data_IF_746024725941
#
_entry.id   IF_746024725941
#
_cell.length_a   1.000
_cell.length_b   1.000
_cell.length_c   1.000
_cell.angle_alpha   90.00
_cell.angle_beta   90.00
_cell.angle_gamma   90.00
#
_symmetry.space_group_name_H-M   'P 1'
#
loop_
_entity.id
_entity.type
_entity.pdbx_description
1 polymer ?
#
# COMPACT_ATOMS: atom_id res chain seq x y z
N UNK A 1 39.48 16.44 36.17
CA UNK A 1 38.13 16.97 37.05
C UNK A 1 36.82 16.10 36.89
N UNK A 2 36.73 15.46 37.98
CA UNK A 2 35.88 14.54 38.81
C UNK A 2 34.51 14.64 38.50
N UNK A 3 33.63 14.44 37.51
CA UNK A 3 32.16 14.31 37.12
C UNK A 3 31.83 13.39 38.17
N UNK A 4 32.15 12.50 39.05
CA UNK A 4 31.73 11.92 40.28
C UNK A 4 31.00 12.36 40.97
N UNK A 5 32.34 13.77 41.48
CA UNK A 5 31.96 14.77 42.67
C UNK A 5 30.66 15.91 42.34
N UNK A 6 30.08 16.09 41.44
CA UNK A 6 28.85 16.92 41.02
C UNK A 6 28.13 15.32 41.35
N UNK A 7 27.91 14.58 41.02
CA UNK A 7 27.03 13.92 41.05
C UNK A 7 26.47 13.69 42.43
N UNK A 8 27.63 13.62 43.07
CA UNK A 8 27.16 12.75 44.69
C UNK A 8 26.42 14.63 45.25
N UNK A 9 27.03 15.34 44.85
CA UNK A 9 26.40 16.64 45.14
C UNK A 9 24.95 17.14 45.26
N UNK A 10 24.71 16.67 43.97
CA UNK A 10 22.79 17.08 43.08
C UNK A 10 22.35 15.78 44.07
N UNK A 11 22.63 14.52 44.01
CA UNK A 11 21.55 13.62 44.82
C UNK A 11 21.61 13.94 46.66
N UNK A 12 22.11 14.77 47.07
CA UNK A 12 22.30 15.24 48.30
C UNK A 12 21.37 16.75 48.51
N UNK A 13 21.45 17.20 47.16
CA UNK A 13 20.94 18.58 47.27
C UNK A 13 19.20 18.50 46.99
N UNK A 14 19.30 17.24 45.98
CA UNK A 14 17.74 16.57 45.47
C UNK A 14 17.22 15.89 46.78
N UNK A 15 17.41 15.57 47.42
CA UNK A 15 16.83 14.66 48.43
C UNK A 15 16.34 15.58 49.48
N UNK A 16 16.63 16.12 49.89
CA UNK A 16 16.32 17.87 50.47
C UNK A 16 15.57 18.30 50.19
N UNK A 17 15.59 18.63 48.57
CA UNK A 17 14.55 19.47 47.84
C UNK A 17 12.86 18.37 48.32
N UNK A 18 12.78 17.11 47.58
CA UNK A 18 12.00 16.74 47.79
C UNK A 18 10.85 16.87 49.24
N UNK A 19 11.80 15.82 50.05
CA UNK A 19 11.34 16.32 51.61
C UNK A 19 10.88 17.61 52.07
N UNK A 20 11.09 18.69 51.57
CA UNK A 20 10.55 20.13 52.01
C UNK A 20 9.61 20.30 51.17
N UNK A 21 9.19 20.01 50.05
CA UNK A 21 8.06 20.33 49.23
C UNK A 21 6.94 19.66 49.74
N UNK A 22 6.75 18.31 50.06
CA UNK A 22 5.65 18.05 51.66
C UNK A 22 5.18 19.33 52.44
N UNK A 23 6.14 19.53 53.29
CA UNK A 23 6.66 20.35 54.31
C UNK A 23 5.58 21.56 54.17
N UNK A 24 5.49 22.36 52.73
CA UNK A 24 4.87 23.64 52.51
C UNK A 24 3.48 23.48 51.78
N UNK A 25 3.03 22.56 52.20
CA UNK A 25 1.71 22.19 51.70
C UNK A 25 1.23 22.37 50.06
N UNK A 26 2.60 22.41 49.17
CA UNK A 26 2.58 22.53 47.93
C UNK A 26 2.35 20.80 46.85
N UNK A 27 1.55 21.00 45.93
CA UNK A 27 1.54 19.72 45.57
C UNK A 27 2.60 19.47 44.87
N UNK A 28 3.20 18.17 45.13
CA UNK A 28 4.41 17.85 44.51
C UNK A 28 4.27 17.98 42.47
N UNK A 29 3.10 17.90 42.05
CA UNK A 29 3.16 18.15 40.69
C UNK A 29 3.37 19.09 40.69
N UNK A 30 3.13 20.20 40.94
CA UNK A 30 3.20 21.69 40.91
C UNK A 30 4.95 22.41 41.13
N UNK A 31 5.61 21.54 42.00
CA UNK A 31 7.25 21.76 42.74
C UNK A 31 7.81 20.43 41.56
N UNK A 32 7.23 19.91 40.25
CA UNK A 32 8.03 18.90 39.62
C UNK A 32 7.95 19.07 38.27
N UNK A 33 6.80 19.27 37.31
CA UNK A 33 6.37 19.00 36.66
C UNK A 33 6.60 20.74 35.84
N UNK A 34 6.28 21.79 36.26
CA UNK A 34 6.37 23.37 36.39
C UNK A 34 7.30 24.10 36.46
N UNK A 35 8.52 23.42 37.30
CA UNK A 35 9.42 24.04 37.89
C UNK A 35 10.45 24.55 37.09
N UNK A 36 10.75 23.40 35.54
CA UNK A 36 12.22 24.22 34.87
C UNK A 36 11.31 24.35 33.72
N UNK A 37 12.31 25.22 33.02
CA UNK A 37 12.05 25.72 31.35
C UNK A 37 11.72 24.55 29.98
N UNK A 38 12.39 23.67 30.63
CA UNK A 38 12.30 22.47 29.75
C UNK A 38 11.27 21.08 30.06
N UNK A 39 10.54 21.49 31.50
CA UNK A 39 8.85 20.46 31.97
C UNK A 39 9.59 18.95 30.99
N UNK A 40 10.78 18.73 31.58
CA UNK A 40 11.28 17.34 30.80
C UNK A 40 10.02 16.65 31.49
N UNK A 41 9.16 16.10 32.29
CA UNK A 41 8.27 15.22 32.48
C UNK A 41 7.23 15.34 32.15
N UNK A 42 6.93 16.32 31.76
CA UNK A 42 5.48 16.70 30.87
C UNK A 42 5.92 16.66 29.09
N UNK A 43 7.33 16.74 28.88
CA UNK A 43 7.51 16.94 27.25
C UNK A 43 7.45 15.31 27.43
N UNK A 44 8.38 13.99 28.41
CA UNK A 44 8.02 12.79 28.35
C UNK A 44 6.78 11.94 28.37
N UNK A 45 5.99 12.44 29.28
CA UNK A 45 4.44 12.00 29.76
C UNK A 45 3.87 12.18 28.06
N UNK A 46 4.06 13.37 27.52
CA UNK A 46 3.03 13.34 26.53
C UNK A 46 3.65 12.84 25.00
N UNK A 47 5.04 12.76 24.99
CA UNK A 47 5.58 11.41 24.30
C UNK A 47 5.60 10.38 24.25
N UNK A 48 5.28 9.82 25.62
CA UNK A 48 4.88 8.61 25.44
C UNK A 48 3.38 8.31 25.09
N UNK A 49 2.22 9.22 25.83
CA UNK A 49 1.00 9.35 25.44
C UNK A 49 1.05 9.16 23.76
N UNK A 50 1.41 9.97 23.15
CA UNK A 50 1.65 10.05 21.37
C UNK A 50 2.06 8.96 20.88
N UNK A 51 3.07 7.92 21.36
CA UNK A 51 3.61 6.49 21.07
C UNK A 51 2.42 5.74 21.18
N UNK A 52 2.09 5.57 22.60
CA UNK A 52 0.70 5.19 22.67
C UNK A 52 -0.21 4.90 21.57
N UNK A 53 -0.81 6.03 21.39
CA UNK A 53 -1.80 6.50 20.43
C UNK A 53 -1.26 5.76 18.93
N UNK A 54 0.32 5.92 18.50
CA UNK A 54 0.48 6.13 17.65
C UNK A 54 0.43 4.28 17.25
N UNK A 55 0.76 3.35 18.40
CA UNK A 55 0.86 2.11 17.89
C UNK A 55 -0.41 1.28 18.44
N UNK A 56 -1.43 2.20 18.40
CA UNK A 56 -2.78 2.17 18.56
C UNK A 56 -2.65 0.56 19.78
N UNK A 57 -2.23 1.16 20.86
CA UNK A 57 -2.22 0.00 21.65
C UNK A 57 -3.26 0.18 22.61
N UNK A 58 -4.03 0.71 22.49
CA UNK A 58 -5.66 0.09 23.04
C UNK A 58 -5.75 -1.17 22.51
N UNK A 59 -5.95 -1.05 20.81
CA UNK A 59 -6.75 -1.95 20.30
C UNK A 59 -6.02 -3.37 20.65
N UNK A 60 -5.01 -3.47 21.50
CA UNK A 60 -4.31 -4.92 21.96
C UNK A 60 -4.73 -5.22 23.17
N UNK A 61 -6.18 -4.43 23.77
CA UNK A 61 -6.59 -4.85 24.93
C UNK A 61 -8.16 -5.21 25.08
N UNK A 62 -8.68 -5.28 26.25
CA UNK A 62 -10.20 -5.03 26.55
C UNK A 62 -10.41 -3.51 26.59
N UNK A 63 -11.87 -3.15 26.16
CA UNK A 63 -12.42 -1.75 26.11
C UNK A 63 -13.34 -2.06 27.03
N UNK A 64 -12.96 -1.41 28.19
CA UNK A 64 -14.51 -1.61 29.01
C UNK A 64 -15.45 -0.42 28.43
N UNK A 65 -17.05 -0.66 29.11
CA UNK A 65 -17.92 -0.17 28.07
C UNK A 65 -17.61 1.59 28.88
N UNK A 66 -17.10 2.07 30.14
CA UNK A 66 -16.77 3.31 30.32
C UNK A 66 -15.25 3.83 29.47
N UNK A 67 -15.02 3.38 28.50
CA UNK A 67 -13.62 3.81 27.53
C UNK A 67 -12.47 3.55 28.20
N UNK A 68 -12.39 3.01 29.22
CA UNK A 68 -10.81 2.44 29.81
C UNK A 68 -10.47 1.42 29.00
N UNK A 69 -9.18 0.93 29.09
CA UNK A 69 -8.48 0.16 28.55
C UNK A 69 -8.11 -1.13 30.00
N UNK A 70 -8.42 -1.53 29.74
CA UNK A 70 -8.09 -2.94 31.13
C UNK A 70 -6.42 -3.38 30.69
N UNK A 71 -5.87 -4.10 31.12
CA UNK A 71 -4.62 -4.67 31.03
C UNK A 71 -4.97 -6.33 30.39
N UNK A 72 -5.81 -6.30 30.31
CA UNK A 72 -6.20 -8.02 29.62
C UNK A 72 -6.33 -7.66 27.95
N UNK A 73 -5.59 -8.97 27.43
CA UNK A 73 -5.60 -8.66 25.85
C UNK A 73 -6.88 -9.31 25.42
N UNK A 74 -7.42 -8.55 24.47
CA UNK A 74 -8.83 -8.75 24.02
C UNK A 74 -8.63 -10.49 22.96
N UNK A 75 -9.44 -10.70 23.00
CA UNK A 75 -9.90 -11.72 21.85
C UNK A 75 -9.50 -12.18 20.86
N UNK A 76 -9.15 -10.64 20.17
CA UNK A 76 -8.55 -11.21 18.79
C UNK A 76 -7.03 -11.05 18.50
N UNK A 77 -6.11 -10.51 19.49
CA UNK A 77 -4.89 -10.37 20.04
C UNK A 77 -4.40 -12.04 20.53
N UNK A 78 -5.66 -12.67 21.79
CA UNK A 78 -5.13 -13.97 22.13
C UNK A 78 -5.23 -14.85 20.22
N UNK A 79 -6.49 -15.13 20.19
CA UNK A 79 -6.53 -15.79 18.64
C UNK A 79 -5.50 -15.80 17.28
N UNK A 80 -4.84 -14.07 17.43
CA UNK A 80 -3.70 -14.00 16.46
C UNK A 80 -2.70 -14.75 17.52
N UNK A 81 -2.48 -14.64 18.67
CA UNK A 81 -0.79 -15.35 18.75
C UNK A 81 -0.73 -16.84 19.17
N UNK A 82 -2.52 -17.08 19.38
CA UNK A 82 -2.97 -18.70 19.21
C UNK A 82 -2.57 -19.60 18.02
N UNK A 83 -2.78 -18.68 16.58
CA UNK A 83 -2.66 -19.02 15.55
C UNK A 83 -1.15 -18.83 15.11
N UNK A 84 -0.50 -17.79 15.80
CA UNK A 84 0.83 -17.47 15.40
C UNK A 84 1.77 -18.35 16.40
N UNK A 85 1.56 -18.94 17.65
CA UNK A 85 2.03 -20.48 18.14
C UNK A 85 1.79 -21.79 16.62
N UNK A 86 0.65 -21.95 16.34
CA UNK A 86 0.79 -22.90 15.37
C UNK A 86 1.24 -23.10 14.48
N UNK A 87 1.16 -21.81 13.82
CA UNK A 87 2.30 -21.78 12.47
C UNK A 87 4.23 -22.13 12.91
N UNK A 88 4.89 -21.91 14.26
CA UNK A 88 6.10 -21.75 14.80
C UNK A 88 6.01 -23.02 15.34
N UNK A 89 4.88 -24.08 15.61
CA UNK A 89 5.21 -25.00 16.04
C UNK A 89 5.77 -25.97 15.11
N UNK A 90 4.40 -25.88 13.65
CA UNK A 90 4.79 -26.19 12.65
C UNK A 90 5.87 -26.09 11.63
N UNK A 91 6.38 -25.42 11.52
CA UNK A 91 7.88 -24.74 11.83
C UNK A 91 8.96 -25.60 12.14
N UNK A 92 9.13 -25.20 13.49
CA UNK A 92 9.88 -26.18 14.40
C UNK A 92 9.88 -27.46 14.38
N UNK A 93 8.10 -28.29 13.80
CA UNK A 93 8.57 -29.59 13.68
C UNK A 93 9.16 -30.23 12.45
N UNK A 94 9.21 -29.70 11.52
CA UNK A 94 9.65 -30.01 10.36
C UNK A 94 10.97 -29.12 9.75
N UNK A 95 11.21 -28.64 10.09
CA UNK A 95 12.31 -28.00 10.11
C UNK A 95 13.63 -28.59 9.91
N UNK A 96 13.89 -29.97 10.35
CA UNK A 96 14.76 -31.08 9.75
C UNK A 96 14.84 -31.15 8.65
N UNK A 97 13.28 -31.25 7.93
CA UNK A 97 12.94 -31.61 6.27
C UNK A 97 12.99 -30.46 5.29
N UNK A 98 13.19 -29.13 5.70
CA UNK A 98 13.13 -27.99 5.01
C UNK A 98 12.50 -27.84 4.07
N UNK A 99 13.16 -28.67 3.03
CA UNK A 99 12.23 -28.61 1.77
C UNK A 99 10.83 -28.80 1.73
N UNK A 100 9.89 -29.80 3.14
CA UNK A 100 8.46 -29.86 3.18
C UNK A 100 8.16 -28.77 3.71
N UNK A 101 8.89 -27.78 4.51
CA UNK A 101 8.29 -27.00 5.75
C UNK A 101 7.03 -26.23 4.63
N UNK A 102 7.41 -25.56 3.68
CA UNK A 102 6.62 -24.72 2.90
C UNK A 102 5.35 -25.77 2.71
N UNK A 103 5.41 -26.75 2.32
CA UNK A 103 4.08 -27.47 1.76
C UNK A 103 3.54 -27.90 3.10
N UNK A 104 3.94 -28.31 3.99
CA UNK A 104 3.57 -29.28 5.43
C UNK A 104 3.22 -27.73 6.43
N UNK A 105 3.43 -26.39 6.79
CA UNK A 105 2.97 -25.65 7.48
C UNK A 105 2.44 -24.44 6.27
N UNK A 106 2.05 -24.77 5.23
CA UNK A 106 1.26 -23.52 4.15
C UNK A 106 -0.30 -23.63 4.84
N UNK A 107 -0.88 -23.71 5.14
CA UNK A 107 -2.15 -24.19 5.36
C UNK A 107 -2.39 -23.44 7.02
N UNK A 108 -1.77 -23.76 7.88
CA UNK A 108 -1.29 -22.52 9.29
C UNK A 108 -0.92 -21.03 8.68
N UNK A 109 -0.12 -21.10 8.28
CA UNK A 109 0.52 -19.80 7.96
C UNK A 109 -0.31 -18.86 6.96
N UNK A 110 -1.19 -19.67 5.90
CA UNK A 110 -2.71 -18.86 5.37
C UNK A 110 -3.73 -18.65 6.43
N UNK A 111 -3.90 -19.32 7.53
CA UNK A 111 -4.96 -18.88 8.49
C UNK A 111 -4.27 -17.50 9.47
N UNK A 112 -3.06 -17.84 9.78
CA UNK A 112 -2.44 -16.40 10.36
C UNK A 112 -2.90 -15.28 9.11
N UNK A 113 -2.57 -15.23 7.97
CA UNK A 113 -2.22 -14.28 6.78
C UNK A 113 -3.60 -13.89 6.67
N UNK A 114 -4.58 -14.60 6.98
CA UNK A 114 -5.99 -13.95 6.39
C UNK A 114 -6.94 -13.45 7.73
N UNK A 115 -6.42 -14.49 8.55
CA UNK A 115 -6.77 -13.72 10.06
C UNK A 115 -6.26 -12.40 10.29
N UNK A 116 -5.00 -11.99 9.67
CA UNK A 116 -4.65 -10.18 9.89
C UNK A 116 -5.17 -9.62 8.88
N UNK A 117 -5.46 -10.24 7.79
CA UNK A 117 -5.95 -9.03 6.77
C UNK A 117 -7.23 -9.27 6.76
N UNK A 118 -8.27 -9.91 8.08
CA UNK A 118 -9.36 -9.51 8.53
C UNK A 118 -9.37 -8.71 9.39
N UNK A 119 -8.48 -8.70 10.38
CA UNK A 119 -8.21 -8.05 11.61
C UNK A 119 -7.98 -6.34 10.55
N UNK A 120 -7.20 -6.10 9.61
CA UNK A 120 -6.63 -4.77 9.19
C UNK A 120 -7.80 -4.03 8.25
N UNK A 121 -9.46 -5.38 7.62
CA UNK A 121 -9.93 -4.63 7.10
C UNK A 121 -11.33 -4.17 8.08
N UNK A 122 -11.54 -4.57 9.44
CA UNK A 122 -12.23 -4.70 10.37
C UNK A 122 -12.25 -3.54 11.43
N UNK A 123 -10.75 -3.37 11.51
CA UNK A 123 -10.53 -2.07 12.50
C UNK A 123 -8.96 -1.70 12.52
N UNK A 124 -8.73 -0.89 13.57
CA UNK A 124 -7.14 -0.42 13.76
C UNK A 124 -6.58 -1.46 14.23
N UNK A 125 -5.33 -1.90 14.02
CA UNK A 125 -4.40 -3.27 14.48
C UNK A 125 -3.46 -2.44 15.41
N UNK A 126 -3.00 -3.27 16.63
CA UNK A 126 -2.09 -2.60 17.76
C UNK A 126 -0.87 -3.36 16.62
N UNK A 127 0.39 -2.47 16.94
CA UNK A 127 1.77 -2.40 16.53
C UNK A 127 2.10 -3.65 16.83
N UNK A 128 1.99 -4.93 18.54
CA UNK A 128 2.78 -5.74 18.80
C UNK A 128 2.24 -6.79 17.58
N UNK A 129 0.88 -6.26 17.05
CA UNK A 129 0.47 -7.89 16.20
C UNK A 129 0.90 -7.70 14.67
N UNK A 130 1.36 -6.07 14.56
CA UNK A 130 1.46 -6.01 12.71
C UNK A 130 3.20 -6.20 13.14
N UNK A 131 4.28 -5.89 14.20
CA UNK A 131 5.75 -6.41 14.23
C UNK A 131 5.37 -8.32 14.47
N UNK A 132 5.01 -8.55 15.31
CA UNK A 132 4.92 -9.85 15.07
C UNK A 132 4.50 -10.47 13.05
N UNK A 133 3.30 -10.27 12.87
CA UNK A 133 3.23 -10.52 11.67
C UNK A 133 4.39 -10.29 10.28
N UNK A 134 4.99 -9.10 10.57
CA UNK A 134 5.71 -8.64 10.01
C UNK A 134 7.37 -9.77 10.47
N UNK A 135 7.97 -9.87 11.48
CA UNK A 135 8.51 -11.10 11.84
C UNK A 135 8.33 -12.69 11.19
N UNK A 136 7.06 -12.89 11.36
CA UNK A 136 6.41 -14.46 10.43
C UNK A 136 6.65 -13.84 9.17
N UNK A 137 6.22 -13.08 8.41
CA UNK A 137 6.39 -13.09 7.15
C UNK A 137 8.27 -12.73 6.84
N UNK A 138 8.57 -12.05 7.25
CA UNK A 138 10.33 -12.32 7.11
C UNK A 138 10.63 -14.00 7.49
N UNK A 139 10.45 -14.48 8.32
CA UNK A 139 11.15 -15.80 8.62
C UNK A 139 10.44 -17.02 7.54
N UNK A 140 9.08 -16.57 7.24
CA UNK A 140 8.57 -17.68 6.33
C UNK A 140 9.38 -17.28 4.68
N UNK A 141 9.33 -16.08 4.09
CA UNK A 141 9.46 -15.28 2.58
C UNK A 141 11.20 -15.41 2.74
N UNK A 142 12.11 -15.09 3.64
CA UNK A 142 13.45 -14.83 3.84
C UNK A 142 13.96 -16.16 4.54
N UNK A 143 13.99 -16.03 5.75
CA UNK A 143 14.55 -17.60 6.15
C UNK A 143 14.22 -18.71 5.30
N UNK A 144 13.29 -19.03 5.36
CA UNK A 144 12.80 -20.31 4.84
C UNK A 144 12.66 -20.57 3.29
N UNK A 145 12.52 -19.11 2.70
CA UNK A 145 12.73 -19.37 1.08
C UNK A 145 11.17 -19.30 0.62
N UNK A 146 10.33 -19.93 1.76
CA UNK A 146 8.85 -19.73 1.27
C UNK A 146 7.75 -19.37 -0.01
N UNK A 147 7.73 -19.78 -0.83
CA UNK A 147 7.39 -18.82 -1.75
C UNK A 147 5.51 -18.34 -2.00
N UNK A 148 4.85 -17.77 -1.46
CA UNK A 148 3.39 -17.13 -1.90
C UNK A 148 2.82 -17.88 -3.18
N UNK A 149 2.49 -18.53 -3.55
CA UNK A 149 1.85 -19.03 -4.79
C UNK A 149 0.67 -18.28 -4.50
N UNK A 150 0.59 -16.99 -5.17
CA UNK A 150 -0.74 -16.83 -6.32
C UNK A 150 -1.34 -17.74 -6.98
N UNK A 151 -2.59 -18.20 -6.77
CA UNK A 151 -3.21 -18.77 -7.85
C UNK A 151 -3.60 -17.64 -8.89
N UNK A 152 -3.20 -17.89 -9.93
CA UNK A 152 -3.37 -16.75 -10.57
C UNK A 152 -4.75 -17.15 -11.40
N UNK A 153 -5.53 -16.22 -11.28
CA UNK A 153 -7.35 -16.10 -11.80
C UNK A 153 -6.65 -16.50 -13.17
N UNK A 154 -7.23 -17.43 -13.41
CA UNK A 154 -7.72 -18.10 -15.12
C UNK A 154 -8.62 -16.74 -15.57
N UNK A 155 -9.70 -16.45 -15.18
CA UNK A 155 -10.36 -15.26 -15.49
C UNK A 155 -9.30 -13.99 -15.75
N UNK A 156 -8.21 -13.68 -15.39
CA UNK A 156 -6.98 -12.61 -15.45
C UNK A 156 -6.57 -12.98 -16.66
N UNK A 157 -6.06 -14.10 -16.30
CA UNK A 157 -5.18 -14.83 -17.80
C UNK A 157 -5.70 -14.29 -19.12
N UNK A 158 -7.33 -15.31 -18.73
CA UNK A 158 -8.38 -14.94 -20.73
C UNK A 158 -8.45 -14.07 -20.88
N UNK A 159 -8.57 -12.63 -19.73
CA UNK A 159 -8.89 -11.78 -20.70
C UNK A 159 -7.79 -10.50 -20.99
N UNK A 160 -6.40 -10.99 -20.25
CA UNK A 160 -5.04 -10.44 -20.47
C UNK A 160 -5.42 -10.83 -22.43
N UNK A 161 -4.79 -12.11 -22.58
CA UNK A 161 -4.85 -12.52 -23.85
C UNK A 161 -6.15 -11.52 -24.51
N UNK A 162 -7.26 -12.28 -24.42
CA UNK A 162 -8.48 -11.68 -25.46
C UNK A 162 -8.55 -10.07 -26.16
N UNK A 163 -7.41 -9.38 -24.84
CA UNK A 163 -7.27 -7.89 -25.13
C UNK A 163 -6.34 -8.06 -25.73
N UNK A 164 -4.92 -8.48 -26.11
CA UNK A 164 -4.10 -8.66 -26.73
C UNK A 164 -4.48 -9.10 -28.04
N UNK A 165 -5.23 -10.02 -28.45
CA UNK A 165 -5.61 -10.42 -29.74
C UNK A 165 -6.31 -10.17 -30.34
N UNK A 166 -7.47 -9.09 -29.88
CA UNK A 166 -8.47 -8.51 -30.32
C UNK A 166 -7.83 -7.37 -31.24
N UNK A 167 -6.94 -6.43 -30.87
CA UNK A 167 -6.39 -5.87 -32.22
C UNK A 167 -5.81 -6.40 -33.26
N UNK A 168 -5.04 -7.23 -32.80
CA UNK A 168 -3.93 -7.99 -33.66
C UNK A 168 -4.98 -8.47 -34.63
N UNK A 169 -6.08 -9.11 -34.46
CA UNK A 169 -7.14 -9.59 -35.66
C UNK A 169 -7.63 -8.76 -36.18
N UNK A 170 -8.16 -7.38 -35.55
CA UNK A 170 -9.16 -6.11 -36.38
C UNK A 170 -8.04 -5.85 -37.06
N UNK A 171 -6.39 -5.62 -36.46
CA UNK A 171 -5.36 -5.21 -38.08
C UNK A 171 -6.01 -5.80 -39.20
N UNK A 172 -5.30 -7.50 -38.97
CA UNK A 172 -5.16 -8.08 -40.01
C UNK A 172 -6.80 -8.01 -40.65
N UNK A 173 -8.00 -8.21 -40.19
CA UNK A 173 -9.18 -8.05 -40.59
C UNK A 173 -8.93 -7.05 -41.66
N UNK A 174 -9.19 -5.47 -41.51
CA UNK A 174 -8.87 -4.68 -42.16
C UNK A 174 -7.77 -4.64 -43.21
N UNK A 175 -6.57 -4.98 -43.24
CA UNK A 175 -5.69 -5.11 -44.35
C UNK A 175 -5.82 -6.15 -45.24
N UNK A 176 -6.65 -7.02 -44.52
CA UNK A 176 -7.09 -8.05 -45.94
C UNK A 176 -8.51 -7.59 -46.43
N UNK A 177 -9.20 -6.83 -45.80
CA UNK A 177 -10.58 -6.25 -46.71
C UNK A 177 -10.09 -5.37 -47.46
N UNK A 178 -9.62 -4.50 -47.43
CA UNK A 178 -9.15 -3.08 -47.72
C UNK A 178 -8.11 -3.57 -49.00
N UNK A 179 -7.01 -4.57 -49.42
CA UNK A 179 -6.40 -5.51 -50.05
C UNK A 179 -7.38 -6.29 -51.05
N UNK A 180 -8.56 -6.20 -51.01
CA UNK A 180 -9.54 -7.26 -51.71
C UNK A 180 -10.38 -6.18 -52.32
N UNK A 181 -10.23 -5.37 -51.81
CA UNK A 181 -11.43 -3.76 -51.97
C UNK A 181 -10.61 -3.02 -53.00
N UNK A 182 -9.50 -3.15 -53.28
CA UNK A 182 -8.34 -2.50 -53.97
C UNK A 182 -8.37 -3.16 -55.51
N UNK A 183 -7.96 -4.18 -55.26
CA UNK A 183 -7.43 -5.55 -56.31
C UNK A 183 -9.59 -5.61 -57.02
N UNK A 184 -10.30 -5.27 -56.50
CA UNK A 184 -11.51 -5.23 -57.23
C UNK A 184 -11.45 -3.85 -57.94
N UNK A 185 -11.05 -2.97 -57.59
CA UNK A 185 -11.10 -1.30 -58.22
C UNK A 185 -10.36 -1.43 -59.26
N UNK A 186 -9.40 -1.85 -59.30
CA UNK A 186 -8.04 -1.92 -60.27
C UNK A 186 -8.93 -2.89 -61.51
N UNK A 187 -9.40 -4.07 -61.15
CA UNK A 187 -10.33 -5.09 -62.45
C UNK A 187 -10.88 -4.24 -62.85
N UNK A 188 -12.05 -3.12 -62.10
CA UNK A 188 -13.07 -2.99 -62.54
C UNK A 188 -12.82 -1.69 -64.01
N UNK A 189 -11.31 -0.63 -63.40
CA UNK A 189 -11.11 0.25 -63.86
C UNK A 189 -10.02 -0.11 -65.36
N UNK A 190 -9.73 -1.49 -65.29
CA UNK A 190 -9.06 -2.10 -66.76
C UNK A 190 -10.00 -2.66 -67.26
N UNK A 191 -11.13 -3.41 -66.82
CA UNK A 191 -12.33 -3.72 -67.75
C UNK A 191 -13.06 -2.44 -68.74
N UNK A 192 -13.32 -1.23 -67.52
CA UNK A 192 -13.63 -0.33 -68.19
C UNK A 192 -12.61 0.47 -69.03
N UNK A 193 -11.78 0.81 -68.74
CA UNK A 193 -10.95 0.50 -70.06
C UNK A 193 -10.86 0.21 -71.96
N UNK A 194 -11.44 -1.22 -71.89
CA UNK A 194 -11.70 -1.56 -72.84
C UNK A 194 -12.45 -1.91 -73.63
N UNK A 195 -14.05 -1.38 -73.04
CA UNK A 195 -14.93 -0.83 -72.97
C UNK A 195 -15.32 0.72 -73.42
N UNK A 196 -15.04 1.26 -74.70
CA UNK A 196 -15.61 2.28 -75.30
C UNK A 196 -15.19 3.47 -75.37
N UNK A 197 -14.34 4.25 -76.54
CA UNK A 197 -14.78 5.73 -76.15
C UNK A 197 -15.94 6.21 -75.93
N UNK A 198 -15.61 6.78 -74.79
CA UNK A 198 -16.82 7.60 -74.02
C UNK A 198 -15.74 8.87 -73.48
N UNK A 199 -16.07 10.22 -73.92
CA UNK A 199 -14.65 11.27 -73.54
C UNK A 199 -15.73 11.47 -71.74
N UNK A 200 -14.95 10.91 -71.26
CA UNK A 200 -15.79 11.70 -69.77
C UNK A 200 -14.49 12.96 -70.15
N UNK A 201 -15.27 14.33 -69.87
CA UNK A 201 -14.36 15.58 -69.72
C UNK A 201 -13.81 15.96 -69.01
N UNK A 202 -12.60 16.39 -68.85
CA UNK A 202 -11.54 16.56 -67.97
C UNK A 202 -12.73 17.91 -67.72
N UNK A 203 -13.24 17.92 -66.19
CA UNK A 203 -13.44 18.52 -64.82
C UNK A 203 -11.71 18.79 -64.58
N UNK A 204 -11.57 20.08 -64.37
CA UNK A 204 -10.23 20.88 -63.79
C UNK A 204 -11.55 21.74 -62.68
N UNK A 205 -11.30 20.30 -61.66
CA UNK A 205 -11.65 20.48 -60.66
C UNK A 205 -9.95 20.91 -59.65
N UNK A 206 -9.55 21.94 -59.36
CA UNK A 206 -8.65 22.92 -58.67
C UNK A 206 -8.84 21.81 -57.05
N UNK A 207 -7.62 21.15 -56.85
CA UNK A 207 -7.25 20.81 -55.63
C UNK A 207 -7.55 22.17 -54.50
N UNK A 208 -8.30 22.69 -54.17
CA UNK A 208 -8.72 23.93 -53.16
C UNK A 208 -7.89 23.30 -52.15
N UNK A 209 -6.81 23.81 -51.66
CA UNK A 209 -5.85 22.68 -50.93
C UNK A 209 -6.51 23.52 -48.96
N UNK A 210 -7.80 24.28 -48.99
CA UNK A 210 -8.18 24.70 -47.74
C UNK A 210 -9.89 23.92 -47.59
N UNK A 211 -9.24 22.92 -46.57
CA UNK A 211 -10.56 22.57 -45.41
C UNK A 211 -9.99 21.80 -45.22
N UNK A 212 -9.09 20.83 -44.39
CA UNK A 212 -9.11 20.29 -43.23
C UNK A 212 -8.87 21.10 -41.99
N UNK A 213 -10.15 21.57 -41.44
CA UNK A 213 -10.84 21.94 -40.30
C UNK A 213 -10.77 20.81 -39.55
N UNK A 214 -9.61 20.69 -38.75
CA UNK A 214 -9.82 19.89 -37.64
C UNK A 214 -11.00 19.92 -36.79
N UNK A 215 -11.70 18.85 -36.30
CA UNK A 215 -12.86 19.25 -35.44
C UNK A 215 -12.45 19.68 -34.35
N UNK A 216 -12.96 21.25 -34.15
CA UNK A 216 -12.45 21.61 -32.50
C UNK A 216 -13.17 20.55 -31.69
N UNK A 217 -12.08 21.00 -30.90
CA UNK A 217 -12.69 20.54 -29.51
C UNK A 217 -13.78 20.77 -28.83
N UNK A 218 -15.15 20.21 -29.23
CA UNK A 218 -16.31 20.22 -28.27
C UNK A 218 -17.49 19.69 -28.79
N UNK A 219 -18.14 18.74 -29.10
CA UNK A 219 -19.58 18.15 -29.06
C UNK A 219 -19.45 16.61 -28.81
N UNK A 220 -19.32 16.46 -27.50
CA UNK A 220 -20.01 14.86 -27.28
C UNK A 220 -20.01 15.22 -25.81
N UNK A 221 -21.37 16.02 -25.62
CA UNK A 221 -22.16 15.64 -24.31
C UNK A 221 -23.51 14.92 -25.00
N UNK A 222 -23.95 14.65 -23.84
CA UNK A 222 -25.26 13.16 -24.48
C UNK A 222 -24.63 12.21 -25.02
N UNK A 223 -24.85 11.16 -25.04
CA UNK A 223 -26.00 10.20 -24.07
C UNK A 223 -25.23 9.03 -23.03
N UNK A 224 -26.02 9.07 -21.78
CA UNK A 224 -25.49 7.35 -21.23
C UNK A 224 -24.72 7.22 -19.82
N UNK A 225 -25.60 7.92 -18.88
CA UNK A 225 -25.55 7.31 -17.62
C UNK A 225 -25.91 5.84 -17.33
N UNK A 226 -24.59 5.65 -17.10
CA UNK A 226 -25.08 4.10 -15.99
C UNK A 226 -23.81 4.31 -14.87
N UNK A 227 -24.93 4.34 -14.18
CA UNK A 227 -24.60 3.73 -12.82
C UNK A 227 -23.89 2.67 -12.46
N UNK A 228 -22.73 2.71 -11.79
CA UNK A 228 -21.78 2.07 -11.23
C UNK A 228 -21.21 2.43 -10.29
N UNK A 229 -21.21 1.62 -8.88
CA UNK A 229 -20.80 2.44 -7.58
C UNK A 229 -19.26 1.70 -7.23
N UNK A 230 -18.65 2.68 -7.14
CA UNK A 230 -17.23 2.80 -6.41
C UNK A 230 -16.31 1.55 -6.90
N UNK A 231 -15.12 1.52 -6.69
CA UNK A 231 -13.89 1.29 -6.60
C UNK A 231 -12.96 2.37 -6.43
N UNK A 232 -12.28 3.17 -5.46
CA UNK A 232 -11.05 3.47 -5.22
C UNK A 232 -10.24 3.12 -5.27
N UNK A 233 -8.83 3.18 -6.51
CA UNK A 233 -7.30 3.02 -6.83
C UNK A 233 -6.80 4.23 -6.31
N UNK A 234 -6.10 4.46 -5.43
CA UNK A 234 -5.29 5.50 -5.15
C UNK A 234 -3.88 4.69 -4.94
N UNK A 235 -3.50 5.03 -6.24
CA UNK A 235 -2.06 5.23 -6.16
C UNK A 235 -1.01 5.06 -4.87
N UNK A 236 -0.26 4.59 -4.58
CA UNK A 236 1.26 5.15 -4.21
C UNK A 236 2.32 4.54 -4.54
N UNK A 237 3.34 5.02 -5.15
CA UNK A 237 4.38 5.27 -5.74
C UNK A 237 4.96 5.91 -4.42
N UNK A 238 5.87 5.06 -3.41
CA UNK A 238 6.65 5.69 -2.65
C UNK A 238 7.83 4.53 -2.37
N UNK A 239 9.05 4.39 -3.12
CA UNK A 239 9.89 3.75 -2.34
C UNK A 239 10.89 4.23 -3.77
N UNK A 240 11.73 4.88 -3.80
CA UNK A 240 13.68 5.14 -3.77
C UNK A 240 13.31 7.07 -4.45
N UNK A 241 13.69 7.80 -3.84
CA UNK A 241 14.93 8.99 -3.68
C UNK A 241 14.79 9.59 -2.22
N UNK A 242 15.97 9.43 -1.72
CA UNK A 242 16.86 10.34 -0.98
C UNK A 242 17.65 9.84 0.09
N UNK A 243 19.01 9.77 0.07
CA UNK A 243 20.38 10.21 0.18
C UNK A 243 21.11 10.98 -0.60
N UNK A 244 21.83 11.79 0.06
CA UNK A 244 22.94 12.79 -0.71
C UNK A 244 22.42 13.81 -0.66
N UNK A 245 22.65 15.01 0.72
CA UNK A 245 23.44 16.27 0.00
C UNK A 245 24.02 16.21 1.44
N UNK A 246 25.29 16.55 1.26
CA UNK A 246 26.28 17.32 2.44
C UNK A 246 26.41 18.62 2.49
N UNK A 247 26.12 19.16 3.40
CA UNK A 247 25.94 20.78 4.03
C UNK A 247 27.53 21.06 3.88
N UNK A 248 27.72 21.58 3.29
CA UNK A 248 29.17 22.68 3.33
C UNK A 248 28.75 24.09 2.92
N UNK A 249 28.29 24.94 4.23
CA UNK A 249 29.46 26.14 3.92
C UNK A 249 29.09 27.26 5.23
N UNK A 250 29.97 27.99 6.06
CA UNK A 250 30.57 28.92 6.59
C UNK A 250 29.56 30.41 6.81
N UNK A 251 28.75 30.55 7.98
CA UNK A 251 29.40 31.84 8.15
C UNK A 251 29.17 31.81 10.39
#
# INVERSE_FOLDING_TARGET
MDVLKYHEEILTYNSGFFIKVQDRGVKCKDALINVDRLEIIETLYSSFVQLWKKGECDYCFEIEPNGTTTYTPNNSTIHFHAIENSVRECIKKNMEKNSTVCTLCREPYKKLNDFYNSLKQSSRVCMDIVDSMNASRMEWSKDLGCKLHFEMDPYLITTAVLFTFIPSIFYGLVKKYSSRVESRLLYQEEKGSESGHIRVGRAEGVWERDKWKLPSHQEYLGIGAWSSAGYISSENRLAGQFYTHVSQDSR
#
